data_IF_870437271557
#
_entry.id   IF_870437271557
#
_cell.length_a   1.000
_cell.length_b   1.000
_cell.length_c   1.000
_cell.angle_alpha   90.00
_cell.angle_beta   90.00
_cell.angle_gamma   90.00
#
_symmetry.space_group_name_H-M   'P 1'
#
loop_
_entity.id
_entity.type
_entity.pdbx_description
1 polymer ?
#
# COMPACT_ATOMS: atom_id res chain seq x y z
N UNK A 1 15.69 15.94 20.21
CA UNK A 1 16.56 15.35 21.56
C UNK A 1 16.87 14.24 21.39
N UNK A 2 18.00 13.51 22.03
CA UNK A 2 18.77 12.33 21.19
C UNK A 2 19.03 11.75 22.23
N UNK A 3 18.63 10.58 23.00
CA UNK A 3 18.74 9.77 24.60
C UNK A 3 20.18 8.96 24.04
N UNK A 4 21.43 9.37 25.03
CA UNK A 4 22.25 8.28 24.66
C UNK A 4 22.47 7.12 26.27
N UNK A 5 22.43 6.08 25.90
CA UNK A 5 22.11 5.40 27.06
C UNK A 5 22.79 4.92 28.07
N UNK A 6 24.38 5.34 27.53
CA UNK A 6 25.24 4.91 28.84
C UNK A 6 26.18 6.17 28.21
N UNK A 7 26.26 6.78 29.55
CA UNK A 7 27.82 8.08 30.10
C UNK A 7 28.59 8.66 28.99
N UNK A 8 28.79 8.15 27.93
CA UNK A 8 29.47 8.65 26.48
C UNK A 8 28.73 9.75 26.31
N UNK A 9 29.94 10.93 25.72
CA UNK A 9 29.92 11.62 25.09
C UNK A 9 29.19 11.78 23.76
N UNK A 10 27.99 12.72 23.95
CA UNK A 10 26.62 12.31 22.95
C UNK A 10 27.46 12.30 21.44
N UNK A 11 27.32 11.18 21.38
CA UNK A 11 27.12 10.78 19.60
C UNK A 11 25.83 11.36 19.04
N UNK A 12 26.25 12.41 18.50
CA UNK A 12 24.90 12.82 17.26
C UNK A 12 24.49 11.34 16.27
N UNK A 13 23.73 11.00 16.51
CA UNK A 13 23.31 9.96 15.33
C UNK A 13 23.13 10.36 14.19
N UNK A 14 23.85 10.05 13.40
CA UNK A 14 23.26 10.99 11.90
C UNK A 14 22.23 11.23 11.26
N UNK A 15 21.86 12.06 11.03
CA UNK A 15 20.23 12.36 10.34
C UNK A 15 20.16 12.35 9.22
N UNK A 16 19.91 11.55 8.77
CA UNK A 16 19.28 11.17 7.01
C UNK A 16 18.09 12.49 6.86
N UNK A 17 18.23 13.23 6.25
CA UNK A 17 17.23 14.12 6.11
C UNK A 17 16.55 13.63 4.52
N UNK A 18 15.01 13.42 4.94
CA UNK A 18 14.66 13.08 3.88
C UNK A 18 13.93 14.76 2.48
N UNK A 19 14.39 15.46 2.11
CA UNK A 19 13.58 16.55 1.62
C UNK A 19 12.58 15.97 0.48
N UNK A 20 11.42 15.44 0.89
CA UNK A 20 10.46 14.64 0.55
C UNK A 20 9.48 16.25 0.35
N UNK A 21 8.67 16.03 -1.07
CA UNK A 21 7.59 16.45 -1.81
C UNK A 21 5.97 16.17 -0.48
N UNK A 22 4.77 16.88 -1.14
CA UNK A 22 3.61 16.64 -0.55
C UNK A 22 3.49 15.49 -1.60
N UNK A 23 2.63 14.26 -1.55
CA UNK A 23 2.41 13.07 -2.14
C UNK A 23 0.80 13.15 -2.02
N UNK A 24 0.20 12.81 -2.96
CA UNK A 24 -1.11 12.97 -3.31
C UNK A 24 -1.67 11.28 -3.68
N UNK A 25 -2.59 10.78 -3.40
CA UNK A 25 -3.54 9.74 -4.35
C UNK A 25 -4.68 9.92 -4.47
N UNK A 26 -5.30 9.94 -5.47
CA UNK A 26 -6.50 9.55 -5.62
C UNK A 26 -7.32 8.43 -6.31
N UNK A 27 -8.21 7.82 -5.77
CA UNK A 27 -8.93 6.77 -5.98
C UNK A 27 -10.63 6.78 -6.07
N UNK A 28 -10.57 6.02 -7.24
CA UNK A 28 -12.58 5.65 -8.01
C UNK A 28 -12.02 4.57 -7.72
N UNK A 29 -13.50 3.78 -6.83
CA UNK A 29 -13.84 2.30 -6.93
C UNK A 29 -15.16 2.08 -7.29
N UNK A 30 -16.18 1.22 -7.80
CA UNK A 30 -17.38 0.88 -8.03
C UNK A 30 -17.28 -0.81 -7.38
N UNK A 31 -18.84 -1.19 -6.85
CA UNK A 31 -19.22 -2.26 -6.31
C UNK A 31 -20.23 -2.52 -7.37
N UNK A 32 -20.96 -3.64 -7.54
CA UNK A 32 -21.72 -4.49 -8.55
C UNK A 32 -22.84 -5.73 -8.01
N UNK A 33 -23.73 -5.70 -7.35
CA UNK A 33 -24.15 -7.01 -7.08
C UNK A 33 -24.83 -7.28 -8.03
N UNK A 34 -23.97 -8.56 -8.60
CA UNK A 34 -24.39 -9.16 -9.56
C UNK A 34 -26.02 -10.55 -9.44
N UNK A 35 -25.91 -10.56 -7.92
CA UNK A 35 -27.34 -11.16 -7.18
C UNK A 35 -26.70 -11.40 -5.93
N UNK A 36 -27.84 -12.28 -5.19
CA UNK A 36 -27.83 -12.36 -3.28
C UNK A 36 -26.97 -12.69 -2.82
N UNK A 37 -26.07 -13.51 -3.80
CA UNK A 37 -24.59 -14.37 -3.29
C UNK A 37 -23.34 -13.60 -3.78
N UNK A 38 -23.01 -12.48 -4.87
CA UNK A 38 -22.51 -12.39 -5.37
C UNK A 38 -22.12 -10.55 -5.75
N UNK A 39 -21.11 -10.50 -5.55
CA UNK A 39 -20.82 -9.06 -5.36
C UNK A 39 -19.46 -8.80 -6.10
N UNK A 40 -19.33 -8.04 -7.26
CA UNK A 40 -17.83 -7.95 -7.65
C UNK A 40 -17.70 -6.18 -7.38
N UNK A 41 -16.25 -6.10 -7.36
CA UNK A 41 -15.66 -4.82 -7.10
C UNK A 41 -14.37 -4.44 -8.06
N UNK A 42 -14.77 -3.39 -8.34
CA UNK A 42 -13.31 -2.82 -9.13
C UNK A 42 -13.02 -1.54 -8.58
N UNK A 43 -11.58 -1.76 -9.07
CA UNK A 43 -10.90 0.33 -8.11
C UNK A 43 -9.66 1.01 -9.17
N UNK A 44 -9.46 1.71 -9.51
CA UNK A 44 -8.52 2.11 -10.33
C UNK A 44 -7.84 3.67 -9.57
N UNK A 45 -6.83 3.64 -8.90
CA UNK A 45 -5.87 4.89 -8.01
C UNK A 45 -4.64 5.34 -8.93
N UNK A 46 -4.43 6.60 -8.58
CA UNK A 46 -2.82 7.05 -8.97
C UNK A 46 -2.85 7.44 -7.62
N UNK A 47 -1.56 7.34 -7.93
CA UNK A 47 -0.46 8.00 -6.25
C UNK A 47 1.07 8.78 -7.12
N UNK A 48 1.00 9.88 -6.72
CA UNK A 48 1.89 11.18 -7.09
C UNK A 48 2.94 10.55 -5.66
N UNK A 49 4.12 10.22 -5.89
CA UNK A 49 5.36 10.20 -5.16
C UNK A 49 5.77 11.06 -4.40
N UNK A 50 6.06 11.11 -3.68
CA UNK A 50 6.66 12.46 -2.59
C UNK A 50 8.13 12.57 -3.09
N UNK A 51 8.72 11.76 -3.62
CA UNK A 51 10.13 11.64 -3.46
C UNK A 51 10.70 12.39 -4.84
N UNK A 52 11.78 13.50 -4.18
CA UNK A 52 12.65 14.38 -5.36
C UNK A 52 13.24 13.45 -6.03
N UNK A 53 13.37 13.47 -7.62
CA UNK A 53 14.36 12.79 -8.41
C UNK A 53 16.15 13.29 -7.94
N UNK A 54 16.10 14.25 -7.07
CA UNK A 54 17.62 14.15 -6.01
C UNK A 54 17.84 13.53 -4.69
N UNK A 55 16.30 13.07 -4.51
CA UNK A 55 16.42 12.48 -3.13
C UNK A 55 16.18 11.09 -3.59
N UNK A 56 16.21 10.53 -4.82
CA UNK A 56 16.11 9.10 -5.06
C UNK A 56 16.95 8.34 -4.87
N UNK A 57 16.73 6.86 -3.77
CA UNK A 57 17.90 5.76 -3.70
C UNK A 57 17.79 4.89 -4.73
N UNK A 58 18.88 4.23 -4.68
CA UNK A 58 18.61 2.24 -5.08
C UNK A 58 17.97 1.87 -4.19
N UNK A 59 17.58 2.11 -2.66
CA UNK A 59 16.89 1.06 -1.96
C UNK A 59 15.68 1.74 -1.67
N UNK A 60 15.38 2.99 -1.94
CA UNK A 60 13.98 3.23 -2.13
C UNK A 60 13.81 4.15 -4.03
N UNK A 61 13.71 3.43 -4.84
CA UNK A 61 13.70 3.94 -5.86
C UNK A 61 12.12 4.37 -6.34
N UNK A 62 11.32 4.88 -5.41
CA UNK A 62 9.64 5.60 -5.37
C UNK A 62 9.68 6.40 -6.94
N UNK A 63 8.77 6.37 -7.51
CA UNK A 63 7.83 6.94 -8.20
C UNK A 63 6.48 7.08 -8.54
N UNK A 64 5.61 7.60 -9.10
CA UNK A 64 4.34 7.62 -9.34
C UNK A 64 3.86 6.47 -9.75
N UNK A 65 2.69 6.01 -8.95
CA UNK A 65 2.11 4.52 -9.67
C UNK A 65 0.71 4.34 -9.70
N UNK A 66 0.25 3.55 -10.77
CA UNK A 66 -1.28 3.09 -10.95
C UNK A 66 -2.05 2.13 -10.47
N UNK A 67 -2.84 2.17 -9.75
CA UNK A 67 -3.23 0.98 -8.62
C UNK A 67 -4.43 0.37 -10.04
N UNK A 68 -4.83 -1.10 -10.33
CA UNK A 68 -5.41 -1.66 -10.27
C UNK A 68 -6.11 -2.40 -9.82
N UNK A 69 -7.17 -2.79 -9.27
CA UNK A 69 -8.15 -3.79 -8.57
C UNK A 69 -9.23 -4.30 -8.77
N UNK A 70 -9.44 -5.72 -8.57
CA UNK A 70 -10.77 -6.15 -8.73
C UNK A 70 -10.85 -7.26 -7.71
N UNK A 71 -12.12 -7.42 -7.15
CA UNK A 71 -12.29 -8.51 -6.18
C UNK A 71 -14.08 -8.82 -6.10
N UNK A 72 -14.16 -10.04 -5.14
CA UNK A 72 -15.34 -10.48 -5.54
C UNK A 72 -15.37 -10.53 -4.11
N UNK A 73 -16.84 -10.68 -3.61
CA UNK A 73 -17.79 -11.37 -2.43
C UNK A 73 -18.32 -12.65 -2.84
N UNK A 74 -18.78 -13.86 -2.48
CA UNK A 74 -19.26 -14.73 -2.12
C UNK A 74 -20.14 -15.22 -1.37
N UNK A 75 -21.12 -15.28 -1.30
CA UNK A 75 -21.79 -15.87 0.01
C UNK A 75 -22.46 -17.24 -0.08
N UNK A 76 -22.11 -18.11 0.62
CA UNK A 76 -22.44 -19.49 0.23
C UNK A 76 -23.37 -19.99 0.81
N UNK A 77 -23.84 -19.52 2.05
CA UNK A 77 -24.81 -19.49 2.95
C UNK A 77 -25.05 -18.24 3.78
N UNK A 78 -25.86 -18.17 4.62
CA UNK A 78 -26.03 -17.50 5.97
C UNK A 78 -24.66 -17.14 7.08
N UNK A 79 -23.92 -18.21 6.95
CA UNK A 79 -22.72 -18.58 8.33
C UNK A 79 -21.68 -18.31 6.93
N UNK A 80 -21.39 -18.99 5.88
CA UNK A 80 -19.93 -18.46 5.36
C UNK A 80 -20.11 -17.67 3.85
N UNK A 81 -19.20 -16.68 4.37
CA UNK A 81 -18.80 -16.12 2.91
C UNK A 81 -17.25 -15.68 2.85
N UNK A 82 -16.85 -16.07 1.41
CA UNK A 82 -15.75 -15.49 0.80
C UNK A 82 -15.16 -13.96 0.85
N UNK A 83 -14.11 -13.49 0.34
CA UNK A 83 -13.95 -12.29 0.09
C UNK A 83 -12.70 -12.36 -0.88
N UNK A 84 -12.18 -12.28 -2.26
CA UNK A 84 -11.28 -12.81 -3.38
C UNK A 84 -10.83 -11.10 -3.60
N UNK A 85 -9.68 -10.89 -3.25
CA UNK A 85 -8.90 -9.09 -4.10
C UNK A 85 -7.75 -10.03 -4.80
N UNK A 86 -7.53 -9.20 -5.90
CA UNK A 86 -6.55 -8.92 -6.77
C UNK A 86 -6.04 -7.64 -6.74
N UNK A 87 -5.22 -6.91 -6.78
CA UNK A 87 -4.57 -5.75 -6.79
C UNK A 87 -3.02 -5.70 -8.01
N UNK A 88 -3.15 -5.13 -9.05
CA UNK A 88 -1.83 -4.83 -9.38
C UNK A 88 -1.54 -3.30 -9.74
N UNK A 89 0.46 -3.39 -9.32
CA UNK A 89 0.21 -1.64 -9.03
C UNK A 89 1.39 -1.73 -10.24
N UNK A 90 1.27 -1.11 -11.06
CA UNK A 90 2.23 -0.13 -12.17
C UNK A 90 3.24 1.10 -11.44
N UNK A 91 4.00 0.73 -11.03
CA UNK A 91 5.07 1.60 -10.82
C UNK A 91 5.59 2.48 -11.95
N UNK A 92 5.76 3.80 -12.40
CA UNK A 92 6.50 4.23 -13.26
C UNK A 92 7.73 3.73 -13.34
N UNK A 93 8.57 3.62 -14.45
CA UNK A 93 10.26 3.25 -14.54
C UNK A 93 11.01 4.56 -14.33
N UNK A 94 11.95 4.14 -13.34
CA UNK A 94 12.42 5.09 -12.63
C UNK A 94 13.95 5.30 -13.34
N UNK A 95 14.53 6.36 -13.37
CA UNK A 95 15.87 6.69 -13.22
C UNK A 95 16.56 7.22 -12.34
N UNK A 96 17.33 6.24 -11.57
CA UNK A 96 18.35 6.57 -9.89
C UNK A 96 19.63 6.75 -10.41
N UNK A 97 20.20 8.04 -9.74
CA UNK A 97 21.04 8.66 -10.50
C UNK A 97 21.68 9.35 -9.34
N UNK A 98 22.61 8.95 -8.83
CA UNK A 98 23.50 9.14 -7.84
C UNK A 98 24.99 10.03 -8.01
N UNK A 99 24.53 10.86 -7.95
CA UNK A 99 26.01 12.13 -8.35
C UNK A 99 26.30 13.07 -7.54
N UNK A 100 27.01 14.14 -7.76
CA UNK A 100 26.96 15.45 -6.89
C UNK A 100 25.98 15.93 -6.01
N UNK A 101 24.90 16.09 -6.86
CA UNK A 101 23.54 16.73 -6.77
C UNK A 101 22.55 15.74 -5.42
N UNK A 102 22.93 14.24 -5.53
CA UNK A 102 22.35 13.77 -4.71
C UNK A 102 22.52 13.44 -3.59
N UNK A 103 21.70 13.92 -2.47
CA UNK A 103 21.83 13.79 -1.07
C UNK A 103 22.34 11.98 -0.04
N UNK A 104 21.94 10.70 -1.04
CA UNK A 104 22.27 9.84 -0.94
C UNK A 104 23.65 9.34 -1.69
N UNK A 105 24.74 10.25 -2.17
CA UNK A 105 26.16 10.02 -2.36
C UNK A 105 27.26 9.98 -1.18
N UNK A 106 27.08 9.11 -1.48
CA UNK A 106 28.34 8.49 -0.08
C UNK A 106 30.48 9.17 -0.73
N UNK A 107 30.37 10.41 -0.29
CA UNK A 107 31.57 11.39 -0.83
C UNK A 107 32.82 10.40 -0.32
N UNK A 108 33.00 9.93 0.78
CA UNK A 108 33.99 9.21 1.25
C UNK A 108 34.69 7.93 -0.35
N UNK A 109 33.68 7.48 -0.54
CA UNK A 109 33.51 6.63 -2.19
C UNK A 109 34.36 7.64 -3.35
N UNK A 110 34.57 8.95 -3.23
CA UNK A 110 34.96 9.73 -4.84
C UNK A 110 36.36 9.09 -5.26
N UNK A 111 37.39 8.65 -4.50
CA UNK A 111 38.27 8.02 -5.01
C UNK A 111 38.34 7.35 -5.59
N UNK A 112 37.73 6.29 -5.44
CA UNK A 112 37.72 5.07 -6.89
C UNK A 112 36.90 5.31 -7.21
N UNK A 113 36.01 5.93 -7.29
CA UNK A 113 34.98 5.98 -8.72
C UNK A 113 33.78 5.60 -8.19
N UNK A 114 33.60 5.38 -7.49
CA UNK A 114 32.69 4.38 -6.87
C UNK A 114 31.07 5.14 -5.94
N UNK A 115 31.62 6.33 -5.91
CA UNK A 115 30.35 7.57 -5.49
C UNK A 115 29.38 8.09 -6.50
N UNK A 116 29.46 7.25 -7.95
CA UNK A 116 28.68 7.94 -8.70
C UNK A 116 27.49 6.68 -8.82
N UNK A 117 26.37 6.69 -9.31
CA UNK A 117 25.14 5.37 -9.97
C UNK A 117 24.04 6.14 -10.68
N UNK A 118 23.68 5.07 -11.89
CA UNK A 118 23.07 5.56 -12.48
C UNK A 118 22.44 4.09 -12.71
N UNK A 119 21.31 4.21 -12.90
CA UNK A 119 20.68 2.64 -12.77
C UNK A 119 19.28 3.15 -13.54
N UNK A 120 19.09 2.08 -14.07
CA UNK A 120 17.60 2.23 -14.74
C UNK A 120 16.29 1.21 -13.19
N UNK A 121 15.60 1.57 -12.75
CA UNK A 121 14.55 0.94 -11.88
C UNK A 121 13.17 0.41 -12.74
N UNK A 122 12.90 -0.50 -12.78
CA UNK A 122 11.60 -1.13 -13.34
C UNK A 122 10.93 -2.19 -12.54
N UNK A 123 9.95 -1.82 -12.28
CA UNK A 123 9.31 -2.68 -11.06
C UNK A 123 7.66 -3.30 -11.55
N UNK A 124 7.02 -3.91 -11.03
CA UNK A 124 5.25 -4.39 -10.55
C UNK A 124 5.34 -5.05 -9.39
N UNK A 125 4.04 -5.03 -9.23
CA UNK A 125 3.62 -5.71 -8.04
C UNK A 125 2.28 -6.29 -7.84
N UNK A 126 2.43 -7.27 -7.79
CA UNK A 126 1.14 -8.04 -7.21
C UNK A 126 0.55 -8.54 -5.97
N UNK A 127 -0.87 -8.00 -5.74
CA UNK A 127 -1.41 -8.40 -4.73
C UNK A 127 -2.40 -9.31 -4.20
N UNK A 128 -2.59 -10.55 -3.95
CA UNK A 128 -4.02 -11.43 -3.80
C UNK A 128 -4.48 -11.58 -1.95
N UNK A 129 -5.05 -11.31 -2.01
CA UNK A 129 -6.04 -11.47 -0.59
C UNK A 129 -7.03 -12.68 -1.18
N UNK A 130 -7.43 -13.32 0.11
CA UNK A 130 -8.38 -14.07 0.45
C UNK A 130 -8.60 -14.34 1.72
N UNK A 131 -10.07 -13.83 2.24
CA UNK A 131 -10.82 -13.66 3.31
C UNK A 131 -12.15 -14.90 3.14
N UNK A 132 -11.78 -15.33 4.84
CA UNK A 132 -13.28 -16.12 4.82
C UNK A 132 -13.96 -15.44 6.37
N UNK A 133 -15.09 -15.78 5.83
CA UNK A 133 -15.97 -15.13 7.65
C UNK A 133 -17.01 -15.87 7.60
N UNK A 134 -16.58 -16.99 9.12
CA UNK A 134 -17.28 -17.60 9.26
C UNK A 134 -18.80 -16.89 10.80
N UNK A 135 -19.82 -16.82 10.81
CA UNK A 135 -20.47 -16.90 11.74
C UNK A 135 -21.53 -18.42 12.55
N UNK A 136 -21.07 -18.21 13.57
CA UNK A 136 -21.28 -19.22 14.27
C UNK A 136 -22.54 -19.44 15.10
N UNK A 137 -23.08 -18.22 14.78
CA UNK A 137 -24.73 -18.01 15.04
C UNK A 137 -25.81 -18.33 14.37
N UNK A 138 -26.90 -19.43 14.77
CA UNK A 138 -27.58 -19.73 13.87
C UNK A 138 -28.66 -18.21 13.77
N UNK A 139 -29.15 -18.50 12.40
CA UNK A 139 -29.72 -17.06 12.17
C UNK A 139 -30.96 -17.68 13.32
N UNK A 140 -31.54 -17.23 14.22
CA UNK A 140 -32.76 -16.95 14.71
C UNK A 140 -34.02 -16.74 14.14
N UNK A 141 -34.54 -17.63 13.36
CA UNK A 141 -35.94 -17.18 12.82
C UNK A 141 -36.48 -16.82 13.77
N UNK A 142 -36.93 -15.21 13.69
CA UNK A 142 -38.12 -14.53 14.49
C UNK A 142 -39.11 -15.44 14.02
N UNK A 143 -39.86 -16.41 14.47
CA UNK A 143 -41.13 -16.64 14.96
C UNK A 143 -42.14 -15.31 15.57
N UNK A 144 -42.69 -14.69 14.60
CA UNK A 144 -43.60 -13.49 14.96
C UNK A 144 -44.68 -14.66 15.69
N UNK A 145 -44.56 -14.53 16.45
CA UNK A 145 -45.54 -14.73 17.74
C UNK A 145 -47.34 -14.11 16.80
N UNK A 146 -48.29 -15.05 16.56
CA UNK A 146 -49.69 -14.32 16.03
C UNK A 146 -50.19 -13.60 17.14
N UNK A 147 -50.36 -12.35 17.00
CA UNK A 147 -50.64 -11.52 18.17
C UNK A 147 -52.25 -11.80 18.75
N UNK A 148 -52.11 -12.21 20.54
CA UNK A 148 -53.86 -12.48 20.82
C UNK A 148 -54.44 -11.24 20.11
N UNK A 149 -55.64 -11.14 19.43
CA UNK A 149 -56.01 -10.28 19.56
C UNK A 149 -57.23 -10.82 20.83
N UNK A 150 -57.42 -10.11 21.70
CA UNK A 150 -58.01 -9.64 22.71
C UNK A 150 -59.31 -8.78 22.45
N UNK A 151 -60.48 -9.69 22.32
CA UNK A 151 -61.98 -9.07 22.06
C UNK A 151 -62.35 -8.64 23.29
#
# INVERSE_FOLDING_TARGET
MTYAASGAPHQLLPSIPFYYKDGWYASLGAEYKWNSNLTLRTGLGYEWTPVRDAERSARLPDNDRLWTSAGLSYKFNEQLNMDFGYTHIFPKSTMVTIDANNHNRNPNLAASGLDTLITKVDSHIDIVSLGLTYRFDTPTSSTRLPGKVTK
#
